data_IF_090768558464
#
_entry.id   IF_090768558464
#
_cell.length_a   1.000
_cell.length_b   1.000
_cell.length_c   1.000
_cell.angle_alpha   90.00
_cell.angle_beta   90.00
_cell.angle_gamma   90.00
#
_symmetry.space_group_name_H-M   'P 1'
#
loop_
_entity.id
_entity.type
_entity.pdbx_description
1 polymer ?
#
# COMPACT_ATOMS: atom_id res chain seq x y z
N UNK A 1 28.33 48.31 51.03
CA UNK A 1 26.98 49.13 50.65
C UNK A 1 25.68 48.35 50.17
N UNK A 2 24.75 47.87 50.28
CA UNK A 2 24.10 48.33 51.85
C UNK A 2 23.38 46.42 51.73
N UNK A 3 23.42 46.23 52.92
CA UNK A 3 22.69 44.88 53.32
C UNK A 3 20.99 44.50 53.01
N UNK A 4 20.75 43.31 53.60
CA UNK A 4 19.09 42.82 53.01
C UNK A 4 18.22 43.36 54.26
N UNK A 5 16.86 42.49 54.11
CA UNK A 5 16.40 41.62 54.65
C UNK A 5 15.60 40.71 53.30
N UNK A 6 15.17 39.30 53.72
CA UNK A 6 15.21 38.23 55.01
C UNK A 6 13.21 37.90 55.20
N UNK A 7 12.79 36.97 55.72
CA UNK A 7 11.72 36.57 56.48
C UNK A 7 10.32 36.81 55.78
N UNK A 8 9.38 36.33 55.89
CA UNK A 8 9.15 34.94 56.62
C UNK A 8 7.50 34.34 56.50
N UNK A 9 6.86 33.21 56.40
CA UNK A 9 5.57 32.91 56.78
C UNK A 9 4.53 33.94 56.68
N UNK A 10 3.29 33.23 56.48
CA UNK A 10 2.40 31.48 56.46
C UNK A 10 1.25 32.11 56.96
N UNK A 11 0.33 31.03 57.04
CA UNK A 11 -1.51 30.98 56.99
C UNK A 11 -1.87 31.43 55.74
N UNK A 12 -2.92 30.51 55.05
CA UNK A 12 -4.23 29.54 55.54
C UNK A 12 -4.91 30.46 56.13
N UNK A 13 -6.45 30.09 55.22
CA UNK A 13 -7.98 30.51 55.68
C UNK A 13 -8.12 29.18 54.47
N UNK A 14 -8.98 28.50 54.47
CA UNK A 14 -10.35 27.84 54.90
C UNK A 14 -11.46 28.30 54.44
N UNK A 15 -12.42 27.04 53.88
CA UNK A 15 -13.65 26.97 53.95
C UNK A 15 -14.27 27.37 53.09
N UNK A 16 -15.85 26.83 52.80
CA UNK A 16 -17.14 26.94 52.07
C UNK A 16 -17.14 27.36 50.58
N UNK A 17 -18.52 27.37 49.90
CA UNK A 17 -19.53 26.06 50.51
C UNK A 17 -20.23 25.62 49.18
N UNK A 18 -20.63 24.51 49.29
CA UNK A 18 -21.69 24.06 48.11
C UNK A 18 -22.85 24.58 48.00
N UNK A 19 -23.28 24.80 46.20
CA UNK A 19 -24.51 23.89 46.31
C UNK A 19 -25.07 23.71 45.04
N UNK A 20 -25.99 22.69 44.72
CA UNK A 20 -26.52 21.82 43.92
C UNK A 20 -28.00 22.24 44.61
N UNK A 21 -29.18 22.81 42.91
CA UNK A 21 -30.36 22.38 43.56
C UNK A 21 -31.02 21.72 42.66
N UNK A 22 -31.34 20.28 42.16
CA UNK A 22 -32.33 19.92 40.94
C UNK A 22 -33.85 20.49 41.43
N UNK A 23 -34.15 20.46 40.08
CA UNK A 23 -35.24 20.38 39.93
C UNK A 23 -35.85 20.16 38.30
N UNK A 24 -36.25 19.74 37.50
CA UNK A 24 -37.58 18.45 37.33
C UNK A 24 -38.41 18.78 36.38
N UNK A 25 -39.46 17.58 36.36
CA UNK A 25 -40.73 17.89 36.07
C UNK A 25 -41.09 17.74 34.71
N UNK A 26 -41.66 17.00 33.73
CA UNK A 26 -42.20 16.41 33.66
C UNK A 26 -43.13 15.86 32.80
N UNK A 27 -43.20 13.90 32.17
CA UNK A 27 -43.89 14.24 31.23
C UNK A 27 -44.46 13.96 29.47
N UNK A 28 -44.64 12.97 28.70
CA UNK A 28 -45.75 13.02 28.29
C UNK A 28 -45.63 11.48 27.49
N UNK A 29 -46.63 10.56 27.85
CA UNK A 29 -47.11 9.10 26.92
C UNK A 29 -48.38 9.17 26.45
N UNK A 30 -48.09 8.84 25.32
CA UNK A 30 -49.17 8.05 24.10
C UNK A 30 -48.42 7.27 23.27
N UNK A 31 -48.62 6.03 22.49
CA UNK A 31 -50.00 5.18 23.09
C UNK A 31 -50.65 4.24 21.84
N UNK A 32 -50.09 3.02 21.68
CA UNK A 32 -50.44 1.77 20.95
C UNK A 32 -50.55 1.43 19.61
N UNK A 33 -50.94 0.53 18.95
CA UNK A 33 -50.52 0.26 17.83
C UNK A 33 -51.45 -0.33 16.79
N UNK A 34 -50.78 -1.41 15.76
CA UNK A 34 -51.70 -2.28 15.20
C UNK A 34 -51.97 -1.67 13.81
N UNK A 35 -51.73 -3.05 12.55
CA UNK A 35 -52.46 -3.76 11.51
C UNK A 35 -51.84 -4.37 10.48
N UNK A 36 -51.45 -5.62 10.50
CA UNK A 36 -51.31 -6.42 9.12
C UNK A 36 -52.62 -6.83 8.55
N UNK A 37 -52.38 -7.03 7.39
CA UNK A 37 -53.07 -8.27 6.91
C UNK A 37 -52.29 -9.47 6.35
N UNK A 38 -52.83 -10.89 6.52
CA UNK A 38 -52.40 -12.08 6.27
C UNK A 38 -52.94 -12.33 5.05
N UNK A 39 -52.73 -12.90 3.76
CA UNK A 39 -52.85 -14.13 2.98
C UNK A 39 -54.03 -13.75 1.99
N UNK A 40 -53.50 -14.30 0.54
CA UNK A 40 -54.16 -15.40 -0.51
C UNK A 40 -53.78 -15.03 -1.42
N UNK A 41 -53.58 -15.64 -2.55
CA UNK A 41 -53.21 -17.62 -2.31
C UNK A 41 -52.96 -17.64 -3.98
N UNK A 42 -52.28 -18.82 -3.75
CA UNK A 42 -51.83 -20.05 -5.06
C UNK A 42 -52.92 -20.88 -5.85
N UNK A 43 -52.15 -21.05 -6.89
CA UNK A 43 -51.39 -21.93 -7.48
C UNK A 43 -51.17 -21.44 -9.11
N UNK A 44 -50.24 -21.76 -9.96
CA UNK A 44 -50.30 -23.37 -10.17
C UNK A 44 -49.04 -23.43 -11.52
N UNK A 45 -48.79 -24.88 -11.59
CA UNK A 45 -48.34 -24.79 -13.18
C UNK A 45 -46.89 -25.17 -13.41
N UNK A 46 -46.42 -26.47 -13.09
CA UNK A 46 -45.29 -27.35 -13.26
C UNK A 46 -45.64 -28.32 -14.44
N UNK A 47 -45.08 -28.98 -15.63
CA UNK A 47 -45.06 -30.65 -15.89
C UNK A 47 -43.63 -31.08 -15.49
N UNK A 48 -43.75 -32.22 -15.16
CA UNK A 48 -42.92 -33.51 -14.78
C UNK A 48 -43.33 -34.73 -15.76
N UNK A 49 -42.46 -35.29 -15.74
CA UNK A 49 -42.58 -37.22 -16.57
C UNK A 49 -42.72 -37.38 -17.71
N UNK A 50 -42.02 -38.23 -18.84
CA UNK A 50 -41.43 -39.39 -18.29
C UNK A 50 -40.56 -39.79 -18.54
N UNK A 51 -39.76 -41.26 -18.11
CA UNK A 51 -38.98 -42.02 -18.42
C UNK A 51 -39.29 -43.05 -19.55
N UNK A 52 -38.58 -43.84 -20.24
CA UNK A 52 -38.04 -45.44 -20.55
C UNK A 52 -37.38 -45.23 -21.81
N UNK A 53 -36.68 -46.34 -22.10
CA UNK A 53 -36.43 -47.93 -22.30
C UNK A 53 -37.41 -48.50 -22.68
N UNK A 54 -36.63 -49.33 -23.75
CA UNK A 54 -35.00 -50.13 -23.54
C UNK A 54 -35.16 -51.13 -24.96
N UNK A 55 -33.38 -51.51 -25.35
CA UNK A 55 -33.00 -52.25 -26.32
C UNK A 55 -33.88 -52.51 -28.28
N UNK A 56 -32.93 -52.34 -29.04
CA UNK A 56 -32.76 -53.36 -29.85
C UNK A 56 -32.10 -53.00 -31.12
N UNK A 57 -31.35 -54.21 -31.58
CA UNK A 57 -30.43 -54.25 -32.69
C UNK A 57 -30.62 -55.69 -33.55
N UNK A 58 -30.06 -55.96 -34.35
CA UNK A 58 -30.20 -55.39 -35.71
C UNK A 58 -30.95 -55.28 -36.96
N UNK A 59 -30.41 -55.13 -38.66
CA UNK A 59 -30.35 -55.96 -39.69
C UNK A 59 -29.77 -55.36 -40.51
N UNK A 60 -29.31 -56.01 -41.67
CA UNK A 60 -28.15 -55.82 -42.55
C UNK A 60 -28.09 -55.45 -44.09
N UNK A 61 -27.29 -54.33 -44.24
CA UNK A 61 -26.71 -54.52 -45.43
C UNK A 61 -27.10 -53.66 -47.04
N UNK A 62 -26.87 -53.46 -47.85
CA UNK A 62 -25.00 -54.10 -48.08
C UNK A 62 -23.67 -52.77 -48.64
N UNK A 63 -22.42 -53.70 -48.04
CA UNK A 63 -21.30 -52.96 -49.33
C UNK A 63 -21.24 -51.87 -50.26
N UNK A 64 -20.38 -51.16 -50.02
CA UNK A 64 -19.75 -50.39 -51.15
C UNK A 64 -18.24 -50.31 -50.24
N UNK A 65 -17.12 -51.21 -51.26
CA UNK A 65 -15.51 -50.94 -51.07
C UNK A 65 -14.78 -49.54 -50.95
N UNK A 66 -14.30 -49.04 -50.06
CA UNK A 66 -13.32 -47.82 -50.13
C UNK A 66 -11.90 -48.39 -50.69
N UNK A 67 -11.18 -47.07 -51.90
CA UNK A 67 -10.47 -47.55 -52.39
C UNK A 67 -9.45 -47.37 -51.00
N UNK A 68 -8.09 -47.50 -51.47
CA UNK A 68 -6.78 -47.19 -50.55
C UNK A 68 -6.13 -46.17 -50.68
N UNK A 69 -6.41 -45.71 -49.37
CA UNK A 69 -6.27 -44.01 -48.84
C UNK A 69 -4.61 -44.12 -48.34
N UNK A 70 -4.01 -43.59 -49.54
CA UNK A 70 -2.64 -43.81 -49.27
C UNK A 70 -2.07 -42.60 -47.84
N UNK A 71 -1.42 -43.60 -47.06
CA UNK A 71 -1.27 -42.62 -45.93
C UNK A 71 0.32 -41.72 -46.63
N UNK A 72 0.03 -40.45 -46.86
CA UNK A 72 1.31 -39.73 -46.28
C UNK A 72 2.05 -39.67 -44.93
N UNK A 73 3.25 -39.93 -44.90
CA UNK A 73 3.82 -39.39 -43.54
C UNK A 73 3.90 -38.30 -43.07
N UNK A 74 3.56 -37.71 -42.41
CA UNK A 74 3.46 -36.03 -42.09
C UNK A 74 5.21 -35.45 -42.53
N UNK A 75 5.47 -35.07 -43.31
CA UNK A 75 7.17 -34.24 -43.48
C UNK A 75 7.31 -33.78 -42.07
N UNK A 76 8.61 -33.97 -41.26
CA UNK A 76 9.11 -33.52 -40.27
C UNK A 76 9.49 -32.05 -40.80
N UNK A 77 8.72 -31.14 -40.04
CA UNK A 77 8.77 -29.78 -39.88
C UNK A 77 10.23 -29.51 -39.10
N UNK A 78 10.62 -28.74 -39.86
CA UNK A 78 12.36 -28.64 -38.92
C UNK A 78 11.64 -27.45 -38.18
N UNK A 79 12.53 -27.27 -37.20
CA UNK A 79 12.23 -26.45 -35.91
C UNK A 79 12.55 -25.24 -36.29
N UNK A 80 11.27 -24.89 -36.25
CA UNK A 80 11.05 -23.15 -36.45
C UNK A 80 12.15 -22.42 -36.19
N UNK A 81 13.26 -21.64 -36.88
CA UNK A 81 13.77 -20.86 -36.38
C UNK A 81 13.71 -19.93 -34.94
N UNK A 82 14.55 -19.74 -33.74
CA UNK A 82 14.44 -18.79 -32.81
C UNK A 82 14.19 -17.67 -32.45
N UNK A 83 12.54 -17.49 -32.47
CA UNK A 83 12.37 -15.77 -32.57
C UNK A 83 13.60 -15.09 -31.47
N UNK A 84 13.94 -14.09 -32.60
CA UNK A 84 15.74 -13.31 -32.08
C UNK A 84 15.47 -12.78 -31.35
N UNK A 85 15.58 -12.78 -30.20
CA UNK A 85 16.01 -11.29 -29.27
C UNK A 85 16.63 -10.45 -30.29
N UNK A 86 15.41 -9.37 -30.67
CA UNK A 86 15.63 -7.89 -31.13
C UNK A 86 15.82 -7.18 -30.10
N UNK A 87 17.27 -6.87 -29.81
CA UNK A 87 17.82 -5.66 -29.28
C UNK A 87 17.24 -4.26 -29.85
N UNK A 88 16.98 -3.40 -29.22
CA UNK A 88 16.67 -1.86 -29.47
C UNK A 88 17.93 -1.67 -29.60
N UNK A 89 17.13 -0.06 -30.88
CA UNK A 89 18.63 0.20 -31.70
C UNK A 89 18.97 1.33 -30.68
N UNK A 90 20.04 1.30 -31.23
CA UNK A 90 21.11 1.85 -29.90
C UNK A 90 20.84 2.72 -29.72
N UNK A 91 20.63 3.76 -30.93
CA UNK A 91 20.44 5.20 -30.77
C UNK A 91 18.81 5.57 -29.29
N UNK A 92 18.51 4.67 -30.07
CA UNK A 92 17.21 5.13 -28.75
C UNK A 92 16.96 4.42 -27.39
N UNK A 93 18.67 3.54 -27.06
CA UNK A 93 18.85 3.18 -25.74
C UNK A 93 19.87 4.07 -25.31
N UNK A 94 20.47 5.07 -25.85
CA UNK A 94 21.47 6.45 -25.80
C UNK A 94 20.88 7.43 -25.72
N UNK A 95 19.47 7.55 -26.41
CA UNK A 95 18.47 8.86 -25.79
C UNK A 95 17.55 8.69 -24.69
N UNK A 96 17.33 7.51 -24.54
CA UNK A 96 16.45 7.08 -23.13
C UNK A 96 18.13 7.15 -22.18
N UNK A 97 18.90 6.59 -22.18
CA UNK A 97 20.11 6.86 -21.58
C UNK A 97 20.33 8.96 -21.15
N UNK A 98 20.67 9.61 -21.93
CA UNK A 98 20.51 10.68 -21.65
C UNK A 98 19.37 11.20 -20.88
N UNK A 99 18.69 10.90 -21.03
CA UNK A 99 17.42 11.56 -20.26
C UNK A 99 16.96 11.27 -18.94
N UNK A 100 17.51 9.70 -18.31
CA UNK A 100 17.72 9.29 -17.50
C UNK A 100 18.75 9.81 -16.31
N UNK A 101 20.33 10.22 -17.27
CA UNK A 101 20.84 10.69 -16.46
C UNK A 101 21.06 12.24 -16.26
N UNK A 102 19.83 13.08 -17.16
CA UNK A 102 19.66 14.26 -16.64
C UNK A 102 18.47 14.29 -15.60
N UNK A 103 17.59 13.24 -15.65
CA UNK A 103 16.88 13.02 -14.10
C UNK A 103 17.62 13.17 -12.90
N UNK A 104 18.61 12.42 -13.25
CA UNK A 104 19.69 12.14 -11.95
C UNK A 104 20.58 13.21 -11.47
N UNK A 105 21.25 14.28 -12.73
CA UNK A 105 22.03 15.60 -12.53
C UNK A 105 21.14 16.61 -12.53
N UNK A 106 20.82 17.30 -13.22
CA UNK A 106 20.07 18.39 -13.27
C UNK A 106 18.96 17.96 -12.80
N UNK A 107 17.68 17.36 -12.68
CA UNK A 107 16.70 17.06 -11.63
C UNK A 107 16.85 16.81 -10.20
N UNK A 108 17.44 16.29 -10.07
CA UNK A 108 18.28 15.74 -8.57
C UNK A 108 16.50 14.59 -8.64
N UNK A 109 16.77 13.59 -9.10
CA UNK A 109 15.10 12.85 -9.01
C UNK A 109 15.56 11.54 -7.66
N UNK A 110 15.22 11.49 -6.90
CA UNK A 110 15.35 10.20 -5.91
C UNK A 110 15.56 8.58 -6.90
N UNK A 111 16.72 7.89 -6.07
CA UNK A 111 17.13 7.12 -7.21
C UNK A 111 16.04 6.08 -7.46
N UNK A 112 15.36 5.63 -6.51
CA UNK A 112 14.51 4.93 -6.67
C UNK A 112 13.07 5.38 -7.63
N UNK A 113 13.07 6.18 -8.26
CA UNK A 113 12.20 6.69 -9.18
C UNK A 113 12.91 6.72 -10.55
N UNK A 114 14.02 7.03 -10.49
CA UNK A 114 15.17 6.59 -11.98
C UNK A 114 14.89 5.48 -12.05
N UNK A 115 15.05 4.36 -11.06
CA UNK A 115 15.13 2.77 -11.69
C UNK A 115 13.73 2.52 -11.79
N UNK A 116 12.79 3.39 -11.45
CA UNK A 116 11.38 2.63 -12.00
C UNK A 116 11.17 3.11 -13.25
N UNK A 117 11.71 4.99 -13.90
CA UNK A 117 11.52 5.13 -14.91
C UNK A 117 12.93 4.11 -16.05
N UNK A 118 13.77 3.81 -15.34
CA UNK A 118 14.47 2.83 -16.33
C UNK A 118 13.50 1.91 -16.95
N UNK A 119 13.37 1.22 -15.82
CA UNK A 119 12.67 0.08 -15.75
C UNK A 119 11.23 0.09 -16.72
N UNK A 120 10.27 1.35 -16.83
CA UNK A 120 9.23 1.53 -17.65
C UNK A 120 9.36 1.76 -19.21
N UNK A 121 10.71 2.55 -19.50
CA UNK A 121 11.25 2.99 -20.62
C UNK A 121 12.00 1.79 -21.72
N UNK A 122 12.75 0.82 -20.58
CA UNK A 122 13.25 0.11 -21.07
C UNK A 122 12.06 -1.36 -21.80
N UNK A 123 10.78 -1.27 -21.50
CA UNK A 123 9.20 -2.02 -21.76
C UNK A 123 8.90 -1.18 -22.72
N UNK A 124 8.79 0.15 -22.96
CA UNK A 124 8.77 0.90 -24.05
C UNK A 124 9.60 0.73 -25.16
N UNK A 125 10.96 0.27 -24.84
CA UNK A 125 11.71 0.15 -26.13
C UNK A 125 11.57 -1.13 -26.86
N UNK A 126 11.54 -1.89 -25.81
CA UNK A 126 11.11 -3.51 -26.06
C UNK A 126 10.05 -3.31 -27.20
N UNK A 127 8.83 -2.86 -26.73
CA UNK A 127 7.76 -2.62 -27.65
C UNK A 127 7.87 -2.20 -29.05
N UNK A 128 8.49 -1.21 -28.92
CA UNK A 128 9.07 -0.32 -30.47
C UNK A 128 9.83 -1.59 -31.06
N UNK A 129 10.90 -2.04 -30.99
CA UNK A 129 11.72 -3.25 -31.33
C UNK A 129 10.25 -4.16 -32.18
N UNK A 130 9.71 -4.75 -31.29
CA UNK A 130 9.17 -5.60 -32.06
C UNK A 130 7.43 -5.30 -32.59
N UNK A 131 6.83 -4.36 -32.49
CA UNK A 131 5.88 -3.51 -33.36
C UNK A 131 6.60 -2.43 -34.44
N UNK A 132 7.20 -1.86 -34.60
CA UNK A 132 7.69 -1.17 -35.31
C UNK A 132 9.21 -1.17 -35.40
N UNK A 133 9.81 -1.99 -36.13
CA UNK A 133 11.63 -2.37 -36.51
C UNK A 133 12.42 -1.42 -36.89
N UNK A 134 11.26 -0.40 -38.14
CA UNK A 134 12.27 0.94 -39.05
C UNK A 134 12.13 1.78 -37.81
N UNK A 135 11.63 1.84 -36.45
CA UNK A 135 11.93 2.72 -35.34
C UNK A 135 13.30 2.91 -34.56
N UNK A 136 14.48 3.51 -35.43
CA UNK A 136 15.89 3.35 -35.01
C UNK A 136 16.10 5.05 -33.96
N UNK A 137 15.62 5.71 -34.11
CA UNK A 137 16.38 6.95 -33.64
C UNK A 137 15.03 8.05 -33.02
N UNK A 138 15.02 8.41 -32.14
CA UNK A 138 13.68 9.27 -31.60
C UNK A 138 12.82 10.13 -32.32
N UNK A 139 13.25 10.53 -33.36
CA UNK A 139 12.78 11.36 -34.35
C UNK A 139 11.51 10.00 -35.38
N UNK A 140 11.76 8.73 -35.32
CA UNK A 140 11.17 8.29 -35.82
C UNK A 140 9.91 7.78 -34.96
N UNK A 141 9.08 8.35 -34.01
CA UNK A 141 8.75 7.64 -33.19
C UNK A 141 7.31 8.85 -33.51
N UNK A 142 6.22 7.96 -33.87
CA UNK A 142 5.09 8.63 -33.96
C UNK A 142 4.54 8.48 -32.69
N UNK A 143 3.40 9.57 -32.39
CA UNK A 143 2.38 9.67 -31.77
C UNK A 143 1.45 8.48 -31.95
N UNK A 144 1.19 7.57 -32.90
CA UNK A 144 0.22 6.15 -33.07
C UNK A 144 1.33 5.13 -32.33
N UNK A 145 2.73 5.59 -32.33
CA UNK A 145 3.08 4.20 -31.96
C UNK A 145 3.38 4.44 -30.08
N UNK A 146 3.61 5.32 -29.98
CA UNK A 146 2.91 5.75 -28.20
C UNK A 146 1.74 5.91 -27.92
N UNK A 147 0.35 5.78 -28.66
CA UNK A 147 -0.59 4.91 -28.00
C UNK A 147 -1.30 4.06 -28.23
N UNK A 148 -0.45 3.09 -29.53
CA UNK A 148 -0.42 1.68 -29.76
C UNK A 148 0.99 0.95 -28.16
N UNK A 149 1.51 1.65 -27.14
CA UNK A 149 2.09 1.10 -26.37
C UNK A 149 1.48 1.13 -24.92
N UNK A 150 0.64 2.30 -25.20
CA UNK A 150 -0.43 2.52 -24.23
C UNK A 150 -1.66 1.70 -23.75
N UNK A 151 -2.15 1.28 -25.16
CA UNK A 151 -3.00 0.22 -25.39
C UNK A 151 -2.78 -0.97 -24.62
N UNK A 152 -1.17 -1.30 -24.89
CA UNK A 152 -0.86 -3.03 -24.58
C UNK A 152 -0.40 -2.84 -23.13
N UNK A 153 -0.22 -1.81 -22.51
CA UNK A 153 0.05 -1.58 -20.96
C UNK A 153 -0.71 -1.96 -20.44
N UNK A 154 -2.61 -1.87 -20.99
CA UNK A 154 -3.68 -1.82 -20.49
C UNK A 154 -4.48 -3.18 -20.91
N UNK A 155 -4.41 -3.99 -22.14
CA UNK A 155 -4.65 -5.06 -22.61
C UNK A 155 -3.67 -6.21 -21.86
N UNK A 156 -2.31 -6.15 -21.96
CA UNK A 156 -1.47 -7.12 -21.79
C UNK A 156 -0.76 -7.01 -23.13
N UNK A 157 -0.05 -7.99 -22.81
CA UNK A 157 1.02 -8.68 -23.83
C UNK A 157 1.42 -10.33 -23.44
N UNK A 158 1.59 -10.74 -24.65
CA UNK A 158 2.03 -12.40 -23.99
C UNK A 158 2.84 -12.62 -22.54
N UNK A 159 3.88 -11.51 -22.42
CA UNK A 159 4.88 -11.37 -21.63
C UNK A 159 4.48 -10.78 -20.09
N UNK A 160 3.58 -9.97 -20.60
CA UNK A 160 3.51 -9.23 -19.55
C UNK A 160 1.18 -8.72 -19.17
N UNK A 161 1.19 -9.15 -18.04
CA UNK A 161 -0.41 -8.73 -17.63
C UNK A 161 -0.73 -7.56 -17.76
N UNK A 162 -1.58 -7.17 -18.16
CA UNK A 162 -2.65 -6.02 -17.90
C UNK A 162 -2.55 -4.86 -16.49
N UNK A 163 -1.91 -3.69 -16.93
CA UNK A 163 -1.50 -2.93 -16.03
C UNK A 163 -2.73 -2.03 -15.32
N UNK A 164 -2.67 -2.06 -14.02
CA UNK A 164 -3.61 -0.87 -13.23
C UNK A 164 -3.39 0.34 -14.02
N UNK A 165 -4.50 1.58 -13.93
CA UNK A 165 -4.62 2.54 -14.80
C UNK A 165 -3.65 3.39 -13.43
N UNK A 166 -3.50 3.20 -12.62
CA UNK A 166 -2.43 3.98 -11.57
C UNK A 166 -1.01 3.48 -12.26
N UNK A 167 -0.30 2.22 -12.74
CA UNK A 167 0.53 1.86 -12.84
C UNK A 167 0.81 2.39 -15.23
N UNK A 168 -0.15 2.50 -15.57
CA UNK A 168 0.09 2.35 -16.69
C UNK A 168 0.47 4.45 -16.58
N UNK A 169 -0.82 4.73 -16.05
CA UNK A 169 -0.34 6.66 -15.84
C UNK A 169 1.38 6.86 -15.79
N UNK A 170 2.10 6.22 -14.84
CA UNK A 170 3.04 6.33 -13.88
C UNK A 170 4.03 5.81 -15.74
N UNK A 171 4.01 4.71 -16.33
CA UNK A 171 4.26 4.43 -17.26
C UNK A 171 4.71 5.64 -18.47
N UNK A 172 2.96 5.99 -18.71
CA UNK A 172 3.11 7.35 -19.49
C UNK A 172 4.00 8.70 -19.12
N UNK A 173 4.09 8.91 -17.70
CA UNK A 173 4.70 10.36 -17.10
C UNK A 173 6.10 9.83 -17.79
N UNK A 174 7.12 8.32 -17.47
CA UNK A 174 7.85 8.73 -17.89
C UNK A 174 8.26 8.84 -19.54
N UNK A 175 7.38 7.78 -20.34
CA UNK A 175 7.36 8.14 -21.63
C UNK A 175 7.32 10.01 -22.05
N UNK A 176 6.29 10.37 -20.98
CA UNK A 176 6.06 12.05 -21.77
C UNK A 176 7.03 12.64 -21.54
N UNK A 177 7.68 12.29 -19.97
CA UNK A 177 8.95 13.07 -19.98
C UNK A 177 10.66 13.12 -20.91
N UNK A 178 10.54 11.56 -21.26
CA UNK A 178 11.67 11.58 -22.12
C UNK A 178 11.30 11.74 -23.99
N UNK A 179 10.02 12.11 -23.90
CA UNK A 179 9.88 12.91 -25.43
C UNK A 179 9.77 14.71 -25.37
N UNK A 180 9.41 14.50 -24.06
CA UNK A 180 9.80 16.31 -24.12
C UNK A 180 10.82 17.01 -23.68
N UNK A 181 12.11 15.84 -22.92
CA UNK A 181 13.21 16.15 -22.95
C UNK A 181 13.91 15.89 -24.66
N UNK A 182 13.83 15.29 -25.41
CA UNK A 182 14.42 14.92 -26.66
C UNK A 182 13.90 16.20 -27.38
N UNK A 183 12.58 16.91 -27.65
CA UNK A 183 12.15 18.02 -27.98
C UNK A 183 12.84 19.39 -27.35
N UNK A 184 13.29 19.50 -26.38
CA UNK A 184 13.71 20.57 -25.37
C UNK A 184 15.26 20.09 -26.15
N UNK A 185 15.72 19.17 -25.86
CA UNK A 185 17.22 18.82 -26.57
C UNK A 185 17.35 19.24 -28.35
N UNK A 186 16.19 19.82 -28.60
CA UNK A 186 15.96 20.06 -30.21
C UNK A 186 16.41 18.49 -30.77
N UNK A 187 16.57 17.55 -30.18
CA UNK A 187 16.44 15.99 -31.16
C UNK A 187 15.58 15.40 -31.82
N UNK A 188 14.46 15.69 -31.31
CA UNK A 188 13.07 15.84 -32.14
C UNK A 188 12.89 16.99 -32.34
N UNK A 189 11.55 17.50 -33.77
CA UNK A 189 10.73 18.79 -33.98
C UNK A 189 9.69 19.40 -32.95
N UNK A 190 9.22 17.80 -32.59
CA UNK A 190 8.04 18.09 -31.78
C UNK A 190 7.92 16.94 -30.27
N UNK A 191 7.18 17.04 -29.41
CA UNK A 191 6.65 16.30 -28.35
C UNK A 191 5.55 15.12 -29.10
N UNK A 192 5.52 14.46 -29.88
CA UNK A 192 5.00 13.54 -29.97
C UNK A 192 3.83 12.84 -28.88
N UNK A 193 4.58 12.60 -28.11
CA UNK A 193 3.65 11.77 -26.75
C UNK A 193 3.01 12.96 -25.91
N UNK A 194 3.02 14.34 -25.87
CA UNK A 194 2.59 15.32 -25.28
C UNK A 194 1.20 15.53 -25.37
N UNK A 195 0.20 14.91 -26.29
CA UNK A 195 -1.28 15.05 -26.47
C UNK A 195 -2.16 13.80 -25.97
N UNK A 196 -0.97 12.74 -25.62
CA UNK A 196 -1.75 11.11 -25.05
C UNK A 196 -1.57 11.54 -23.63
N UNK A 197 -3.26 10.82 -23.79
CA UNK A 197 -3.60 11.33 -22.04
C UNK A 197 -3.94 9.80 -21.43
N UNK A 198 -3.61 9.68 -20.07
CA UNK A 198 -3.72 8.52 -20.00
C UNK A 198 -5.37 8.42 -19.51
N UNK A 199 -5.72 7.08 -19.21
CA UNK A 199 -6.82 6.91 -18.82
C UNK A 199 -7.25 7.67 -17.61
N UNK A 200 -8.54 8.06 -17.43
CA UNK A 200 -8.77 8.92 -15.70
C UNK A 200 -8.41 7.68 -14.65
N UNK A 201 -7.87 7.49 -13.80
CA UNK A 201 -7.89 6.64 -13.00
C UNK A 201 -9.13 6.28 -11.97
N UNK A 202 -9.29 4.71 -12.11
CA UNK A 202 -10.78 5.26 -11.62
C UNK A 202 -11.05 5.53 -9.79
N UNK A 203 -11.63 6.58 -9.45
CA UNK A 203 -11.78 6.85 -7.86
C UNK A 203 -12.60 6.15 -6.83
N UNK A 204 -11.72 5.19 -6.96
CA UNK A 204 -12.19 4.30 -5.43
C UNK A 204 -11.14 4.42 -4.65
N UNK A 205 -11.45 5.10 -3.71
CA UNK A 205 -10.49 5.53 -2.39
C UNK A 205 -10.97 4.16 -1.66
N UNK A 206 -9.74 3.17 -1.21
CA UNK A 206 -9.86 2.19 -0.80
C UNK A 206 -10.37 3.20 0.58
N UNK A 207 -11.57 2.65 1.60
CA UNK A 207 -11.81 3.08 2.64
C UNK A 207 -11.09 2.40 3.48
N UNK A 208 -10.91 2.96 5.00
CA UNK A 208 -10.31 2.39 6.14
C UNK A 208 -10.75 1.08 6.50
N UNK A 209 -10.10 0.28 6.88
CA UNK A 209 -10.89 -0.76 7.59
C UNK A 209 -10.96 -0.45 9.09
N UNK A 210 -12.40 -0.62 9.53
CA UNK A 210 -12.97 -0.50 10.74
C UNK A 210 -12.08 -1.29 12.18
N UNK A 211 -12.15 -0.40 13.03
CA UNK A 211 -11.41 -0.74 14.08
C UNK A 211 -11.61 -2.72 14.53
N UNK A 212 -12.54 -2.65 14.89
CA UNK A 212 -12.64 -4.68 14.81
C UNK A 212 -11.98 -5.05 13.81
N UNK A 213 -12.14 -4.99 12.55
CA UNK A 213 -11.13 -5.61 11.04
C UNK A 213 -9.84 -5.09 11.64
N UNK A 214 -9.34 -4.02 12.32
CA UNK A 214 -7.74 -3.50 12.46
C UNK A 214 -7.61 -4.65 14.16
N UNK A 215 -8.56 -4.46 15.43
CA UNK A 215 -7.85 -5.48 16.26
C UNK A 215 -8.23 -6.92 15.73
N UNK A 216 -9.19 -7.60 15.11
CA UNK A 216 -8.73 -8.82 14.34
C UNK A 216 -7.18 -9.17 13.70
N UNK A 217 -6.89 -8.26 12.78
CA UNK A 217 -5.62 -8.22 12.02
C UNK A 217 -4.41 -8.32 13.00
N UNK A 218 -4.20 -7.61 14.01
CA UNK A 218 -3.33 -7.05 15.15
C UNK A 218 -3.26 -8.89 15.88
N UNK A 219 -4.48 -9.11 16.22
CA UNK A 219 -4.68 -10.67 16.79
C UNK A 219 -4.20 -11.39 15.89
N UNK A 220 -3.90 -11.87 14.69
CA UNK A 220 -3.86 -12.71 13.45
C UNK A 220 -2.80 -13.86 13.92
N UNK A 221 -1.91 -13.00 14.68
CA UNK A 221 0.07 -13.68 14.20
C UNK A 221 0.03 -14.38 15.64
N UNK A 222 0.26 -15.38 15.79
CA UNK A 222 0.66 -16.56 16.55
C UNK A 222 1.18 -16.07 17.35
N UNK A 223 0.63 -15.99 19.02
CA UNK A 223 1.34 -15.10 20.27
C UNK A 223 2.83 -15.95 20.94
N UNK A 224 3.13 -17.93 20.49
CA UNK A 224 3.48 -18.55 21.26
C UNK A 224 4.96 -18.58 20.07
N UNK A 225 4.63 -18.11 19.33
CA UNK A 225 6.27 -18.36 17.88
C UNK A 225 7.03 -17.14 17.82
N UNK A 226 8.44 -17.35 17.46
CA UNK A 226 9.49 -15.76 17.62
C UNK A 226 8.73 -14.96 16.62
N UNK A 227 8.12 -15.85 15.47
CA UNK A 227 7.79 -15.49 13.94
C UNK A 227 6.64 -14.39 14.31
N UNK A 228 5.57 -14.93 15.14
CA UNK A 228 3.94 -14.65 15.27
C UNK A 228 3.99 -13.39 16.63
N UNK A 229 5.15 -13.35 16.87
CA UNK A 229 5.60 -11.98 17.99
C UNK A 229 5.84 -10.93 17.35
N UNK A 230 6.88 -11.51 16.31
CA UNK A 230 7.48 -10.54 15.44
C UNK A 230 6.66 -9.83 14.64
N UNK A 231 5.86 -10.82 14.07
CA UNK A 231 4.91 -10.14 13.02
C UNK A 231 3.36 -9.18 13.89
N UNK A 232 2.73 -9.85 15.20
CA UNK A 232 2.27 -8.61 15.92
C UNK A 232 3.00 -7.56 16.56
N UNK A 233 4.06 -6.88 16.68
CA UNK A 233 4.71 -6.43 17.11
C UNK A 233 5.07 -5.48 15.98
N UNK A 234 5.48 -6.21 14.86
CA UNK A 234 5.67 -5.34 13.50
C UNK A 234 3.72 -4.25 13.38
N UNK A 235 2.99 -5.25 13.11
CA UNK A 235 1.51 -4.44 13.03
C UNK A 235 0.91 -4.01 13.87
N UNK A 236 1.12 -4.03 15.38
CA UNK A 236 0.94 -3.21 16.23
C UNK A 236 1.91 -1.74 16.06
N UNK A 237 2.71 -1.73 15.82
CA UNK A 237 3.75 -0.61 15.49
C UNK A 237 3.15 0.50 14.39
N UNK A 238 2.71 -0.72 13.19
CA UNK A 238 2.65 -0.04 12.00
C UNK A 238 1.46 0.97 11.70
N UNK A 239 0.63 -0.05 12.94
CA UNK A 239 -0.69 0.90 13.29
C UNK A 239 -1.28 2.12 13.76
N UNK A 240 -0.43 1.86 15.12
CA UNK A 240 0.21 2.53 16.17
C UNK A 240 0.61 4.32 15.83
N UNK A 241 1.76 3.87 14.60
CA UNK A 241 2.47 5.12 14.21
C UNK A 241 2.20 5.78 12.88
N UNK A 242 1.12 4.84 12.15
CA UNK A 242 1.44 4.93 10.39
C UNK A 242 2.16 4.98 9.95
N UNK A 243 3.05 4.16 10.52
CA UNK A 243 4.62 4.53 9.61
C UNK A 243 4.32 3.99 8.50
N UNK A 244 5.39 4.64 7.79
CA UNK A 244 5.34 3.83 6.20
C UNK A 244 6.00 2.37 6.56
N UNK A 245 6.00 0.97 5.70
CA UNK A 245 6.65 -0.16 5.69
C UNK A 245 8.44 -0.16 6.04
N UNK A 246 8.88 1.23 5.07
CA UNK A 246 10.65 1.45 4.85
C UNK A 246 10.36 1.81 6.30
N UNK A 247 10.19 2.40 7.20
CA UNK A 247 10.08 3.55 7.83
C UNK A 247 10.70 2.44 9.30
N UNK A 248 9.30 1.27 9.45
CA UNK A 248 9.53 0.23 10.28
C UNK A 248 10.22 -0.56 10.11
N UNK A 249 10.37 -1.01 8.99
CA UNK A 249 11.80 -1.90 8.40
C UNK A 249 13.00 -0.96 8.96
N UNK A 250 13.35 -0.13 8.46
CA UNK A 250 14.36 0.86 9.18
C UNK A 250 14.97 1.23 10.55
N UNK A 251 14.07 0.94 11.51
CA UNK A 251 14.56 1.03 12.88
C UNK A 251 15.28 0.16 13.19
N UNK A 252 16.18 1.11 14.07
CA UNK A 252 17.08 0.31 15.16
C UNK A 252 16.41 0.44 16.67
N UNK A 253 17.27 -0.43 17.60
CA UNK A 253 16.65 -0.05 18.86
C UNK A 253 17.25 1.07 19.52
N UNK A 254 18.10 1.88 19.18
CA UNK A 254 18.00 2.93 19.79
C UNK A 254 17.33 4.01 19.15
N UNK A 255 16.09 4.31 18.26
CA UNK A 255 15.24 4.45 17.90
C UNK A 255 13.84 4.32 18.66
N UNK A 256 14.06 3.64 19.58
CA UNK A 256 13.06 2.76 20.78
C UNK A 256 13.55 3.59 21.98
N UNK A 257 14.35 4.39 22.09
CA UNK A 257 15.04 4.66 23.45
C UNK A 257 13.77 5.23 24.72
N UNK A 258 12.77 5.96 23.53
CA UNK A 258 11.50 6.46 24.33
C UNK A 258 10.41 5.63 24.35
N UNK A 259 10.72 4.45 24.34
CA UNK A 259 9.59 3.08 25.14
C UNK A 259 9.08 3.28 25.99
N UNK A 260 9.83 3.37 27.02
CA UNK A 260 9.70 3.22 28.63
C UNK A 260 9.32 4.75 29.21
N UNK A 261 9.05 5.64 28.08
CA UNK A 261 8.57 7.09 28.81
C UNK A 261 7.24 7.05 29.85
N UNK A 262 7.35 7.39 30.55
CA UNK A 262 6.32 7.70 32.04
C UNK A 262 4.70 8.26 31.59
N UNK A 263 5.10 9.32 30.61
CA UNK A 263 3.83 10.16 30.41
C UNK A 263 2.95 9.30 29.04
N UNK A 264 4.17 8.98 28.01
CA UNK A 264 3.72 8.58 26.66
C UNK A 264 4.58 8.02 25.77
N UNK A 265 5.02 6.82 25.56
CA UNK A 265 5.84 6.41 25.07
C UNK A 265 6.72 6.84 23.32
N UNK A 266 7.27 7.69 23.03
CA UNK A 266 7.97 8.38 21.95
C UNK A 266 9.11 7.41 21.14
N UNK A 267 8.51 7.14 19.94
CA UNK A 267 10.02 6.56 18.93
C UNK A 267 10.44 7.08 18.08
N UNK A 268 11.72 7.20 17.30
CA UNK A 268 11.91 7.78 16.50
C UNK A 268 12.06 7.20 15.10
N UNK A 269 11.58 7.77 14.47
CA UNK A 269 11.22 7.51 12.60
C UNK A 269 12.00 8.41 11.73
N UNK A 270 12.62 7.75 10.72
CA UNK A 270 13.45 8.02 10.06
C UNK A 270 12.95 8.47 8.60
N UNK A 271 12.83 9.07 8.24
CA UNK A 271 11.63 9.60 6.73
C UNK A 271 12.73 10.13 5.21
N UNK A 272 12.31 10.00 3.96
CA UNK A 272 12.52 10.25 3.05
C UNK A 272 13.37 11.74 3.19
N UNK A 273 14.87 11.55 3.14
CA UNK A 273 15.98 13.10 2.96
C UNK A 273 16.11 12.85 4.37
N UNK A 274 16.63 11.93 5.25
CA UNK A 274 17.09 12.22 6.76
C UNK A 274 15.94 12.70 7.72
N UNK A 275 15.14 12.93 7.50
CA UNK A 275 14.15 13.79 8.21
C UNK A 275 13.57 12.67 9.17
N UNK A 276 14.28 13.17 10.56
CA UNK A 276 13.63 12.42 11.65
C UNK A 276 12.23 12.98 12.22
N UNK A 277 11.26 12.09 13.09
CA UNK A 277 10.21 12.30 13.60
C UNK A 277 10.01 11.98 14.61
N UNK A 278 9.68 12.23 16.02
CA UNK A 278 8.96 11.95 17.05
C UNK A 278 7.66 11.48 16.82
N UNK A 279 7.15 10.03 17.17
CA UNK A 279 5.98 9.71 17.19
C UNK A 279 5.28 9.40 18.29
N UNK A 280 4.12 9.63 19.26
CA UNK A 280 4.07 8.90 20.05
C UNK A 280 3.20 7.31 19.68
N UNK A 281 3.31 6.33 20.51
CA UNK A 281 2.98 4.68 20.59
C UNK A 281 2.24 5.12 21.98
N UNK A 282 0.99 4.02 21.87
CA UNK A 282 -0.09 3.37 22.68
C UNK A 282 0.95 2.29 23.22
N UNK A 283 -0.13 1.96 24.47
CA UNK A 283 0.55 1.05 25.49
C UNK A 283 0.34 -0.58 24.61
N UNK A 284 -0.29 -0.54 23.88
CA UNK A 284 -0.83 -2.28 23.25
C UNK A 284 0.79 -2.40 22.17
N UNK A 285 1.17 -1.16 21.59
CA UNK A 285 2.61 -1.16 20.95
C UNK A 285 3.81 -0.98 21.15
N UNK A 286 3.55 -0.67 22.61
CA UNK A 286 4.92 -0.92 23.51
C UNK A 286 4.71 -2.59 24.23
N UNK A 287 3.31 -2.72 24.53
CA UNK A 287 3.53 -4.66 25.16
C UNK A 287 3.90 -5.18 23.82
N UNK A 288 3.27 -5.25 23.07
CA UNK A 288 3.82 -6.02 21.47
C UNK A 288 5.18 -5.90 21.46
N UNK A 289 5.85 -4.75 21.16
CA UNK A 289 7.00 -4.59 20.84
C UNK A 289 8.22 -5.08 22.09
N UNK A 290 7.81 -5.09 23.36
CA UNK A 290 8.32 -5.76 24.64
C UNK A 290 8.52 -7.05 24.82
N UNK A 291 6.91 -7.50 24.43
CA UNK A 291 6.98 -9.05 23.73
C UNK A 291 8.22 -9.57 23.19
N UNK A 292 8.09 -9.33 21.77
CA UNK A 292 9.14 -9.56 20.71
C UNK A 292 10.90 -9.26 20.85
N UNK A 293 11.12 -8.14 21.49
CA UNK A 293 12.25 -8.03 22.13
C UNK A 293 12.70 -8.47 23.17
N UNK A 294 12.00 -9.03 24.30
CA UNK A 294 12.52 -9.75 25.53
C UNK A 294 12.50 -11.28 24.95
N UNK A 295 11.50 -11.57 24.51
CA UNK A 295 11.02 -13.22 24.22
C UNK A 295 11.62 -13.54 22.98
N UNK A 296 11.30 -12.63 21.86
CA UNK A 296 12.15 -13.84 20.48
C UNK A 296 12.96 -13.25 19.34
N UNK A 297 13.36 -11.82 19.82
CA UNK A 297 14.23 -10.78 19.54
C UNK A 297 15.46 -11.68 19.50
N UNK A 298 15.58 -12.54 21.02
CA UNK A 298 17.49 -12.64 20.99
C UNK A 298 17.63 -13.90 20.60
N UNK A 299 16.75 -14.63 20.33
CA UNK A 299 16.60 -15.91 20.15
C UNK A 299 16.99 -16.06 18.33
N UNK A 300 16.57 -14.90 17.95
CA UNK A 300 16.41 -14.70 16.38
C UNK A 300 17.52 -13.51 15.77
N UNK A 301 18.56 -13.05 16.82
CA UNK A 301 20.16 -12.36 16.71
C UNK A 301 21.46 -13.23 17.27
N UNK A 302 20.68 -14.34 18.01
CA UNK A 302 22.04 -15.74 18.05
C UNK A 302 22.90 -16.31 16.57
N UNK A 303 21.20 -16.29 15.22
CA UNK A 303 21.52 -16.73 14.22
C UNK A 303 22.11 -15.90 13.38
N UNK A 304 22.42 -14.46 13.89
CA UNK A 304 22.80 -13.38 13.05
C UNK A 304 24.55 -12.49 12.86
N UNK A 305 25.24 -11.97 12.76
CA UNK A 305 27.03 -11.39 13.43
C UNK A 305 26.59 -9.94 14.20
N UNK A 306 25.41 -10.02 14.58
CA UNK A 306 25.03 -8.37 16.14
C UNK A 306 24.31 -7.63 14.50
N UNK A 307 23.70 -6.91 15.02
CA UNK A 307 22.88 -6.04 14.17
C UNK A 307 21.86 -5.02 14.94
N UNK A 308 21.54 -3.69 15.10
CA UNK A 308 21.05 -3.09 15.49
C UNK A 308 19.73 -3.01 15.38
N UNK A 309 19.18 -3.53 14.45
CA UNK A 309 18.02 -3.44 13.66
C UNK A 309 17.12 -4.23 14.58
N UNK A 310 15.68 -3.38 14.67
CA UNK A 310 14.80 -4.02 15.76
C UNK A 310 14.13 -5.42 15.35
N UNK A 311 13.56 -5.09 13.63
CA UNK A 311 13.12 -6.27 13.50
C UNK A 311 13.85 -6.91 12.72
N UNK A 312 14.33 -8.57 12.79
CA UNK A 312 15.38 -9.37 12.41
C UNK A 312 14.34 -10.72 11.56
N UNK A 313 14.94 -11.14 10.93
CA UNK A 313 14.49 -11.92 9.93
C UNK A 313 15.16 -13.69 10.81
N UNK A 314 14.91 -14.88 10.19
CA UNK A 314 15.22 -16.25 10.55
C UNK A 314 16.87 -16.32 10.90
N UNK A 315 17.56 -15.69 9.90
CA UNK A 315 19.34 -15.83 10.16
C UNK A 315 19.67 -14.33 10.54
N UNK A 316 19.08 -13.58 11.79
CA UNK A 316 19.33 -13.04 12.64
C UNK A 316 19.68 -11.41 11.85
N UNK A 317 19.24 -11.51 10.74
CA UNK A 317 19.72 -9.87 10.00
C UNK A 317 18.50 -9.38 9.89
N UNK A 318 18.36 -7.87 9.78
CA UNK A 318 17.12 -6.85 8.89
C UNK A 318 16.46 -7.81 8.77
N UNK A 319 14.99 -7.89 8.51
CA UNK A 319 13.52 -8.52 8.25
C UNK A 319 14.45 -7.24 6.09
N UNK A 320 13.73 -7.79 4.99
CA UNK A 320 13.62 -7.08 3.88
C UNK A 320 12.29 -6.17 3.39
N UNK A 321 11.97 -5.33 3.05
CA UNK A 321 10.78 -5.07 3.05
C UNK A 321 9.56 -5.58 2.43
N UNK A 322 10.05 -6.79 2.07
CA UNK A 322 9.10 -7.86 1.45
C UNK A 322 8.65 -9.13 2.44
N UNK A 323 9.78 -9.17 3.14
CA UNK A 323 9.56 -9.97 4.01
C UNK A 323 8.21 -9.21 5.28
N UNK A 324 8.85 -7.93 5.53
CA UNK A 324 7.61 -7.00 6.12
C UNK A 324 5.95 -6.99 5.35
N UNK A 325 6.36 -7.54 3.87
CA UNK A 325 4.65 -7.28 3.39
C UNK A 325 4.00 -7.95 3.38
N UNK A 326 4.42 -9.44 3.38
CA UNK A 326 4.13 -11.14 3.56
C UNK A 326 3.85 -10.90 4.94
N UNK A 327 4.29 -10.54 5.89
CA UNK A 327 3.56 -10.14 7.62
C UNK A 327 2.20 -9.92 7.32
N UNK A 328 1.89 -8.72 6.54
CA UNK A 328 0.92 -8.13 6.26
C UNK A 328 -0.52 -8.72 6.04
N UNK A 329 0.23 -9.29 4.42
CA UNK A 329 -0.52 -9.93 3.77
C UNK A 329 -1.02 -11.36 4.58
N UNK A 330 -0.25 -11.92 5.08
CA UNK A 330 -0.51 -13.40 5.80
C UNK A 330 -1.15 -12.93 7.12
N UNK A 331 -0.82 -12.07 7.96
CA UNK A 331 -2.02 -11.61 8.72
C UNK A 331 -3.52 -11.61 8.34
N UNK A 332 -3.40 -10.58 7.50
CA UNK A 332 -4.69 -10.71 6.62
C UNK A 332 -5.76 -11.59 5.75
N UNK A 333 -4.72 -12.86 5.82
CA UNK A 333 -4.77 -13.81 4.95
C UNK A 333 -6.40 -14.47 6.59
N UNK A 334 -5.73 -14.68 7.18
CA UNK A 334 -5.99 -15.41 8.49
C UNK A 334 -7.36 -15.14 9.08
N UNK A 335 -7.92 -13.47 8.59
CA UNK A 335 -9.21 -12.99 8.77
C UNK A 335 -9.51 -12.67 7.59
N UNK A 336 -9.54 -13.46 6.63
CA UNK A 336 -10.01 -13.28 5.16
C UNK A 336 -10.46 -11.85 4.77
N UNK A 337 -9.45 -10.79 4.63
CA UNK A 337 -9.11 -9.73 3.92
C UNK A 337 -7.99 -9.10 3.19
N UNK A 338 -7.64 -10.67 2.53
CA UNK A 338 -6.24 -10.15 1.76
C UNK A 338 -6.10 -9.05 0.86
N UNK A 339 -7.20 -9.16 0.03
CA UNK A 339 -7.08 -8.01 -1.02
C UNK A 339 -7.96 -6.51 -0.72
N UNK A 340 -8.19 -6.60 0.91
CA UNK A 340 -8.36 -5.82 1.47
C UNK A 340 -7.03 -4.65 1.91
N UNK A 341 -6.24 -5.39 2.72
CA UNK A 341 -5.54 -5.08 4.18
C UNK A 341 -4.08 -4.82 2.98
N UNK A 342 -3.46 -3.93 3.12
CA UNK A 342 -1.93 -3.67 2.87
C UNK A 342 -1.78 -2.87 3.80
N UNK A 343 -0.24 -2.37 3.80
CA UNK A 343 0.46 -1.38 4.78
C UNK A 343 -0.10 -0.30 4.27
N UNK A 344 -0.66 -0.01 3.19
CA UNK A 344 -1.59 1.87 2.42
C UNK A 344 -2.79 1.71 3.27
N UNK A 345 -3.40 0.31 3.39
CA UNK A 345 -4.79 0.74 4.11
C UNK A 345 -4.39 0.48 5.35
N UNK A 346 -3.28 0.32 5.87
CA UNK A 346 -3.35 0.06 7.63
C UNK A 346 -3.03 1.36 7.85
N UNK A 347 -2.11 2.33 7.27
CA UNK A 347 -2.02 3.63 7.40
C UNK A 347 -2.77 4.91 7.28
N UNK A 348 -3.90 4.63 5.89
CA UNK A 348 -4.98 5.25 6.14
C UNK A 348 -6.10 5.20 6.97
N UNK A 349 -6.08 3.75 7.50
CA UNK A 349 -7.04 3.79 8.86
C UNK A 349 -6.76 4.03 10.01
N UNK A 350 -5.10 4.13 10.02
CA UNK A 350 -4.87 5.12 11.46
C UNK A 350 -5.24 6.55 10.85
N UNK A 351 -4.82 7.40 10.06
CA UNK A 351 -5.25 8.44 9.97
C UNK A 351 -6.81 8.75 9.76
N UNK A 352 -7.59 7.69 9.09
CA UNK A 352 -9.02 7.84 9.14
C UNK A 352 -9.12 7.87 10.94
N UNK A 353 -9.09 6.94 11.35
CA UNK A 353 -9.19 6.66 12.99
C UNK A 353 -9.01 7.96 13.81
N UNK A 354 -8.04 8.25 13.69
CA UNK A 354 -7.48 9.87 14.51
C UNK A 354 -8.58 11.09 14.17
N UNK A 355 -8.57 10.96 13.09
CA UNK A 355 -9.66 12.29 12.53
C UNK A 355 -11.04 11.90 13.21
N UNK A 356 -11.88 10.41 12.81
CA UNK A 356 -12.92 9.96 13.61
C UNK A 356 -12.82 10.12 15.16
N UNK A 357 -11.52 9.64 15.81
CA UNK A 357 -11.66 10.49 17.44
C UNK A 357 -11.21 11.29 17.64
N UNK A 358 -11.71 12.65 16.78
CA UNK A 358 -11.30 13.94 17.38
C UNK A 358 -9.98 14.49 16.83
N UNK A 359 -9.15 13.79 16.20
CA UNK A 359 -7.85 14.32 16.20
C UNK A 359 -7.45 15.79 15.15
N UNK A 360 -7.15 16.59 15.33
CA UNK A 360 -6.83 17.50 14.47
C UNK A 360 -6.04 17.25 12.87
N UNK A 361 -6.50 17.77 11.88
CA UNK A 361 -6.06 17.82 10.44
C UNK A 361 -4.30 17.41 10.37
N UNK A 362 -3.97 18.63 10.64
CA UNK A 362 -2.86 19.07 11.08
C UNK A 362 -1.63 18.39 11.70
N UNK A 363 -2.68 17.90 13.31
CA UNK A 363 -1.67 16.83 13.73
C UNK A 363 -1.21 15.31 13.53
N UNK A 364 -2.47 14.75 12.33
CA UNK A 364 -2.50 13.66 11.82
C UNK A 364 -1.51 14.07 11.02
N UNK A 365 -1.08 15.06 10.04
CA UNK A 365 -0.72 15.35 8.86
C UNK A 365 1.09 15.28 9.25
N UNK A 366 1.25 15.51 10.39
CA UNK A 366 2.46 15.97 11.26
C UNK A 366 2.80 14.49 11.96
N UNK A 367 2.03 13.98 12.21
CA UNK A 367 2.62 12.33 12.95
C UNK A 367 2.83 11.23 11.50
N UNK A 368 2.11 11.23 10.52
CA UNK A 368 2.50 10.81 9.45
C UNK A 368 3.41 11.39 8.28
N UNK A 369 4.27 12.30 8.87
CA UNK A 369 5.54 12.96 8.01
C UNK A 369 5.15 13.58 6.90
N UNK A 370 4.11 14.37 6.45
CA UNK A 370 4.00 15.23 5.54
C UNK A 370 4.74 16.27 5.27
N UNK A 371 5.93 15.98 4.54
CA UNK A 371 7.06 17.01 4.48
C UNK A 371 7.05 18.36 3.40
N UNK A 372 5.55 18.75 2.97
CA UNK A 372 5.00 19.53 1.95
C UNK A 372 3.86 20.55 2.47
N UNK A 373 3.69 21.69 3.15
CA UNK A 373 2.77 22.41 2.43
C UNK A 373 3.43 24.05 2.10
N UNK A 374 3.30 24.38 0.65
CA UNK A 374 3.98 25.39 0.58
C UNK A 374 2.89 26.57 1.35
N UNK A 375 4.34 27.97 1.45
CA UNK A 375 3.64 28.81 2.29
C UNK A 375 4.05 28.76 4.10
N UNK A 376 5.12 29.46 3.90
CA UNK A 376 5.86 29.51 5.71
C UNK A 376 5.71 29.77 6.31
N UNK A 377 4.08 30.80 6.77
CA UNK A 377 3.80 32.10 7.21
C UNK A 377 2.83 31.36 8.15
N UNK A 378 2.33 30.25 8.25
CA UNK A 378 1.53 30.13 9.45
C UNK A 378 2.47 28.84 10.67
N UNK A 379 3.80 29.08 10.68
CA UNK A 379 4.63 27.96 11.32
C UNK A 379 4.90 28.52 12.87
N UNK A 380 3.86 28.08 13.64
CA UNK A 380 4.19 27.98 15.18
C UNK A 380 3.32 26.58 16.30
N UNK A 381 4.64 26.06 16.20
CA UNK A 381 4.55 24.75 16.76
C UNK A 381 2.98 23.72 17.47
N UNK A 382 3.06 22.92 16.41
CA UNK A 382 2.57 21.29 16.78
C UNK A 382 3.99 21.33 18.17
N UNK A 383 3.29 20.93 19.79
CA UNK A 383 4.72 20.76 20.24
C UNK A 383 4.37 19.13 20.30
N UNK A 384 5.53 18.10 20.74
CA UNK A 384 5.54 16.86 21.09
C UNK A 384 4.54 16.85 22.32
N UNK A 385 4.52 17.66 23.07
CA UNK A 385 3.57 17.32 24.15
C UNK A 385 1.83 17.49 23.67
N UNK A 386 1.52 18.76 22.60
CA UNK A 386 0.45 18.45 21.81
C UNK A 386 0.24 17.17 20.68
N UNK A 387 0.91 16.67 20.49
CA UNK A 387 1.09 14.99 20.09
C UNK A 387 0.70 14.54 20.38
N UNK A 388 1.40 14.50 21.56
CA UNK A 388 1.27 13.04 23.03
C UNK A 388 -0.70 13.78 23.26
N UNK A 389 -1.12 14.33 24.03
CA UNK A 389 -2.50 14.61 24.11
C UNK A 389 -3.14 14.05 22.69
N UNK A 390 -3.05 14.67 22.00
CA UNK A 390 -4.28 14.26 20.53
C UNK A 390 -3.79 12.52 20.24
N UNK A 391 -3.02 12.44 20.14
CA UNK A 391 -2.95 10.79 20.26
C UNK A 391 -3.25 9.99 21.71
N UNK A 392 -3.31 10.58 22.50
CA UNK A 392 -3.63 10.00 23.88
C UNK A 392 -5.51 10.07 23.50
N UNK A 393 -5.82 11.15 23.45
CA UNK A 393 -7.46 10.95 23.19
C UNK A 393 -8.20 10.31 21.86
N UNK A 394 -7.25 10.76 21.32
CA UNK A 394 -7.88 10.57 19.54
C UNK A 394 -7.51 9.03 19.14
N UNK A 395 -6.49 8.03 19.09
CA UNK A 395 -6.32 7.08 18.64
C UNK A 395 -7.00 5.74 19.49
N UNK A 396 -7.43 4.56 18.84
CA UNK A 396 -8.18 3.52 19.25
C UNK A 396 -7.18 2.49 20.18
N UNK A 397 -6.05 3.15 20.45
CA UNK A 397 -5.13 2.11 21.07
C UNK A 397 -4.27 3.00 21.18
N UNK A 398 -4.45 4.11 22.14
CA UNK A 398 -3.49 4.80 22.88
C UNK A 398 -3.53 3.87 24.14
N UNK A 399 -4.18 3.32 24.95
CA UNK A 399 -4.07 3.19 26.31
C UNK A 399 -4.85 1.33 26.39
#
# INVERSE_FOLDING_TARGET
MVGPPSARRVNDHQRLSAENPRRGLNAAEAGSPDRLPRRSGTPDASPRVARNGEAAQPETGPDTEPLPVVVQEPARREPAASASEQEPAVELVRAVGRYLDHLVVERGLAQNTVTAYRRDLSRYLAHLTRTAPDVRVPRDITTDHVRAFIRVLREGDDEHPPLSARSSARVLAAVRGAHAFWATESTVDADVASRVSPPPPPQRLPKAIGVTEVENLLAAPDPETPAGLRARAFLELLYATGARISEAVALDVDDLAGLHDEDLALIRLVGKGDKHRLVPVGSYAVTALDRYLVRARPELARHGRGTPAVFLNARGSRISRQTAWSMVKDAARTIHLEDRITPHTLRHSFATHLLEGGADLRVVQELLGHASLATTQIYTRVSVESLREVYATSHPRAR
#
